data_IF_292811216880
#
_entry.id   IF_292811216880
#
_cell.length_a   1.000
_cell.length_b   1.000
_cell.length_c   1.000
_cell.angle_alpha   90.00
_cell.angle_beta   90.00
_cell.angle_gamma   90.00
#
_symmetry.space_group_name_H-M   'P 1'
#
loop_
_entity.id
_entity.type
_entity.pdbx_description
1 polymer ?
#
# COMPACT_ATOMS: atom_id res chain seq x y z
N UNK A 1 79.01 39.40 -3.56
CA UNK A 1 77.75 39.82 -4.52
C UNK A 1 77.43 39.01 -5.59
N UNK A 2 76.85 38.30 -4.98
CA UNK A 2 76.17 37.12 -6.37
C UNK A 2 75.32 35.84 -5.39
N UNK A 3 74.47 36.22 -4.45
CA UNK A 3 73.23 35.16 -3.51
C UNK A 3 72.05 35.55 -3.76
N UNK A 4 71.72 36.63 -4.29
CA UNK A 4 70.18 36.93 -4.27
C UNK A 4 69.17 36.95 -5.40
N UNK A 5 69.32 36.38 -6.78
CA UNK A 5 68.88 35.87 -8.18
C UNK A 5 68.34 34.03 -7.58
N UNK A 6 68.34 33.57 -6.90
CA UNK A 6 68.11 32.13 -6.96
C UNK A 6 66.89 32.01 -6.12
N UNK A 7 66.57 32.51 -5.11
CA UNK A 7 65.45 32.59 -4.54
C UNK A 7 64.40 33.15 -5.21
N UNK A 8 64.05 33.70 -5.79
CA UNK A 8 62.73 34.20 -6.62
C UNK A 8 62.12 33.33 -7.93
N UNK A 9 62.87 32.38 -8.06
CA UNK A 9 62.57 31.73 -9.31
C UNK A 9 62.04 30.32 -8.52
N UNK A 10 62.28 29.95 -7.74
CA UNK A 10 61.25 28.76 -6.51
C UNK A 10 60.61 29.16 -5.95
N UNK A 11 60.03 30.55 -5.63
CA UNK A 11 58.96 30.97 -5.38
C UNK A 11 57.76 30.96 -6.41
N UNK A 12 58.27 31.44 -7.24
CA UNK A 12 56.96 31.45 -8.35
C UNK A 12 56.57 29.86 -9.06
N UNK A 13 57.86 29.27 -9.52
CA UNK A 13 57.29 27.68 -9.27
C UNK A 13 56.55 26.86 -8.62
N UNK A 14 56.76 27.40 -7.19
CA UNK A 14 56.19 26.40 -6.25
C UNK A 14 54.63 27.13 -6.20
N UNK A 15 54.72 28.95 -6.09
CA UNK A 15 53.12 29.57 -6.51
C UNK A 15 52.26 29.11 -7.53
N UNK A 16 53.01 28.36 -9.13
CA UNK A 16 52.26 28.16 -10.08
C UNK A 16 51.86 26.97 -9.71
N UNK A 17 52.61 25.60 -9.42
CA UNK A 17 52.27 24.58 -8.67
C UNK A 17 51.23 24.05 -8.01
N UNK A 18 51.00 25.01 -6.81
CA UNK A 18 50.00 25.66 -6.23
C UNK A 18 48.41 25.59 -6.42
N UNK A 19 48.66 27.05 -7.22
CA UNK A 19 47.59 27.36 -8.26
C UNK A 19 46.84 26.47 -9.46
N UNK A 20 47.69 25.67 -10.14
CA UNK A 20 47.64 24.45 -10.88
C UNK A 20 46.62 23.48 -10.36
N UNK A 21 47.26 22.74 -8.92
CA UNK A 21 47.04 21.77 -8.00
C UNK A 21 45.03 22.26 -7.63
N UNK A 22 45.22 23.46 -6.55
CA UNK A 22 43.99 23.96 -6.94
C UNK A 22 42.72 24.27 -8.23
N UNK A 23 43.05 24.50 -9.30
CA UNK A 23 42.28 24.54 -9.74
C UNK A 23 41.81 23.25 -10.57
N UNK A 24 42.94 22.00 -10.70
CA UNK A 24 41.91 20.94 -10.82
C UNK A 24 41.02 20.34 -9.91
N UNK A 25 41.76 20.69 -8.40
CA UNK A 25 40.45 20.51 -7.61
C UNK A 25 38.94 21.10 -7.60
N UNK A 26 39.46 22.44 -8.28
CA UNK A 26 38.29 23.27 -8.34
C UNK A 26 37.13 22.28 -9.34
N UNK A 27 37.80 22.04 -10.55
CA UNK A 27 36.78 21.68 -11.94
C UNK A 27 36.23 19.69 -11.82
N UNK A 28 36.87 19.20 -10.62
CA UNK A 28 36.12 17.97 -10.21
C UNK A 28 34.95 18.23 -9.47
N UNK A 29 34.06 19.18 -10.35
CA UNK A 29 32.64 18.92 -9.45
C UNK A 29 32.20 18.25 -9.00
N UNK A 30 31.17 18.14 -8.53
CA UNK A 30 30.33 16.60 -7.88
C UNK A 30 30.09 15.99 -9.10
N UNK A 31 30.84 14.54 -9.13
CA UNK A 31 30.06 13.96 -10.24
C UNK A 31 28.56 13.83 -9.75
N UNK A 32 28.34 14.32 -10.90
CA UNK A 32 25.85 14.11 -10.95
C UNK A 32 26.24 12.74 -10.59
N UNK A 33 25.92 12.05 -9.43
CA UNK A 33 25.68 10.60 -9.65
C UNK A 33 24.49 10.62 -10.53
N UNK A 34 24.79 10.08 -11.52
CA UNK A 34 23.89 9.61 -13.03
C UNK A 34 22.52 8.71 -11.68
N UNK A 35 21.39 9.28 -11.90
CA UNK A 35 20.30 8.60 -10.76
C UNK A 35 20.16 7.51 -12.13
N UNK A 36 20.43 6.09 -11.86
CA UNK A 36 20.60 4.53 -12.32
C UNK A 36 19.27 4.99 -12.81
N UNK A 37 18.87 4.56 -13.93
CA UNK A 37 17.57 4.47 -14.61
C UNK A 37 17.86 3.08 -14.73
N UNK A 38 16.39 2.43 -14.01
CA UNK A 38 16.49 1.12 -14.20
C UNK A 38 15.19 0.84 -15.33
N UNK A 39 15.08 -0.39 -16.12
CA UNK A 39 14.15 -0.89 -16.76
C UNK A 39 12.88 -1.51 -15.65
N UNK A 40 11.94 -0.78 -16.28
CA UNK A 40 10.72 -1.67 -15.79
C UNK A 40 10.57 -2.58 -17.10
N UNK A 41 10.09 -3.92 -16.52
CA UNK A 41 8.74 -4.80 -17.53
C UNK A 41 7.98 -5.61 -16.93
N UNK A 42 6.93 -5.52 -17.29
CA UNK A 42 5.67 -6.12 -16.62
C UNK A 42 5.32 -7.16 -17.64
N UNK A 43 4.76 -8.36 -16.42
CA UNK A 43 3.50 -9.39 -17.16
C UNK A 43 2.57 -9.39 -16.39
N UNK A 44 1.56 -9.44 -17.05
CA UNK A 44 -0.02 -9.56 -16.09
C UNK A 44 -0.44 -10.77 -16.11
N UNK A 45 -0.60 -11.29 -15.24
CA UNK A 45 -0.92 -12.61 -15.23
C UNK A 45 -2.98 -12.58 -14.57
N UNK A 46 -3.16 -14.24 -14.49
CA UNK A 46 -3.88 -14.33 -14.04
C UNK A 46 -4.04 -15.21 -12.75
N UNK A 47 -4.51 -14.53 -11.93
CA UNK A 47 -4.22 -15.09 -10.25
C UNK A 47 -4.63 -16.16 -10.04
N UNK A 48 -5.59 -16.87 -10.52
CA UNK A 48 -6.45 -18.29 -10.09
C UNK A 48 -6.79 -18.33 -11.29
N UNK A 49 -7.20 -20.17 -11.52
CA UNK A 49 -8.06 -20.40 -12.27
C UNK A 49 -9.09 -20.63 -12.32
N UNK A 50 -10.00 -19.94 -13.75
CA UNK A 50 -11.40 -19.78 -13.65
C UNK A 50 -12.09 -20.53 -14.91
N UNK A 51 -13.15 -21.56 -14.88
CA UNK A 51 -13.67 -22.29 -15.39
C UNK A 51 -14.22 -21.52 -16.33
N UNK A 52 -15.49 -20.67 -15.90
CA UNK A 52 -16.17 -20.22 -16.28
C UNK A 52 -16.32 -18.23 -16.62
N UNK A 53 -15.32 -18.22 -16.47
CA UNK A 53 -14.75 -16.54 -16.99
C UNK A 53 -15.36 -16.55 -18.29
N UNK A 54 -15.53 -15.06 -18.37
CA UNK A 54 -16.41 -13.91 -19.59
C UNK A 54 -15.84 -14.22 -20.79
N UNK A 55 -14.41 -14.65 -21.06
CA UNK A 55 -13.39 -14.54 -22.07
C UNK A 55 -13.43 -16.55 -22.54
N UNK A 56 -14.07 -17.54 -21.81
CA UNK A 56 -13.93 -18.97 -21.06
C UNK A 56 -12.82 -18.87 -20.39
N UNK A 57 -12.59 -20.33 -20.10
CA UNK A 57 -11.81 -20.77 -19.41
C UNK A 57 -10.62 -20.08 -19.08
N UNK A 58 -9.57 -19.26 -17.90
CA UNK A 58 -8.77 -19.13 -17.75
C UNK A 58 -7.71 -20.16 -16.89
N UNK A 59 -6.43 -20.13 -16.44
CA UNK A 59 -6.01 -20.84 -15.40
C UNK A 59 -4.94 -19.87 -15.15
N UNK A 60 -4.56 -20.57 -13.84
CA UNK A 60 -3.59 -19.19 -12.87
C UNK A 60 -1.89 -19.24 -13.66
N UNK A 61 -1.67 -18.22 -14.01
CA UNK A 61 -0.66 -17.63 -14.63
C UNK A 61 -0.87 -17.17 -16.10
N UNK A 62 -1.62 -17.45 -16.90
CA UNK A 62 -2.17 -17.41 -17.98
C UNK A 62 -2.13 -15.73 -18.10
N UNK A 63 -1.26 -15.54 -19.18
CA UNK A 63 -1.00 -13.89 -19.34
C UNK A 63 -2.48 -13.76 -19.97
N UNK A 64 -2.33 -12.42 -19.60
CA UNK A 64 -3.34 -10.80 -20.20
C UNK A 64 -2.69 -10.05 -20.90
N UNK A 65 -3.06 -10.62 -22.32
CA UNK A 65 -2.49 -9.65 -22.88
C UNK A 65 -2.65 -8.29 -23.41
N UNK A 66 -4.25 -7.70 -23.12
CA UNK A 66 -4.37 -6.52 -23.43
C UNK A 66 -5.01 -5.67 -21.67
N UNK A 67 -4.02 -4.59 -21.04
CA UNK A 67 -4.18 -4.06 -20.29
C UNK A 67 -4.23 -2.79 -20.15
N UNK A 68 -4.61 -1.96 -19.14
CA UNK A 68 -4.07 -0.18 -18.87
C UNK A 68 -3.62 -0.62 -17.74
N UNK A 69 -2.68 0.42 -17.20
CA UNK A 69 -1.72 0.35 -16.07
C UNK A 69 -1.37 1.97 -15.57
N UNK A 70 -1.42 1.71 -14.15
CA UNK A 70 -1.03 3.66 -13.54
C UNK A 70 -0.24 2.93 -12.83
N UNK A 71 1.37 4.01 -12.53
CA UNK A 71 2.04 3.95 -11.80
C UNK A 71 2.42 4.94 -10.62
N UNK A 72 2.09 5.24 -9.54
CA UNK A 72 2.61 5.77 -8.56
C UNK A 72 3.47 5.86 -7.45
N UNK A 73 4.11 6.90 -7.39
CA UNK A 73 5.17 7.48 -6.20
C UNK A 73 4.78 6.73 -4.93
N UNK A 74 5.23 5.92 -4.49
CA UNK A 74 4.09 5.06 -3.02
C UNK A 74 5.22 6.10 -2.12
N UNK A 75 4.13 6.76 -1.41
CA UNK A 75 4.82 7.94 -0.40
C UNK A 75 4.26 6.99 1.16
N UNK A 76 3.56 6.19 1.29
CA UNK A 76 2.59 5.57 2.09
C UNK A 76 2.97 4.92 3.29
N UNK A 77 4.40 5.57 3.36
CA UNK A 77 5.05 4.70 4.56
C UNK A 77 6.35 4.09 4.53
N UNK A 78 7.10 3.41 5.40
CA UNK A 78 8.08 2.45 5.54
C UNK A 78 7.76 0.63 5.27
N UNK A 79 7.37 0.36 4.71
CA UNK A 79 6.81 -1.42 4.83
C UNK A 79 7.91 -2.33 5.48
N UNK A 80 9.11 -1.74 6.12
CA UNK A 80 9.65 -2.55 7.06
C UNK A 80 9.08 -2.29 8.37
N UNK A 81 8.38 -1.21 8.66
CA UNK A 81 7.61 -1.00 10.03
C UNK A 81 8.74 -0.54 11.17
N UNK A 82 9.77 -0.19 11.09
CA UNK A 82 10.65 0.11 11.69
C UNK A 82 10.95 1.35 12.03
N UNK A 83 10.31 1.55 13.64
CA UNK A 83 10.16 3.08 13.92
C UNK A 83 11.62 3.61 14.39
N UNK A 84 11.66 5.27 13.65
CA UNK A 84 13.05 5.64 14.20
C UNK A 84 12.83 6.00 15.97
N UNK A 85 14.66 5.91 16.37
CA UNK A 85 14.08 6.98 17.59
C UNK A 85 13.73 8.24 17.75
N UNK A 86 13.15 8.08 18.85
CA UNK A 86 11.96 9.73 19.12
C UNK A 86 10.40 9.43 18.15
N UNK A 87 10.12 8.35 17.42
CA UNK A 87 9.06 8.15 17.66
C UNK A 87 8.19 7.50 17.78
N UNK A 88 7.67 7.39 19.30
CA UNK A 88 7.10 6.89 20.31
C UNK A 88 6.07 7.65 20.84
N UNK A 89 4.94 7.04 21.32
CA UNK A 89 3.82 7.76 22.30
C UNK A 89 4.89 8.34 23.37
N UNK A 90 5.57 8.15 24.01
CA UNK A 90 6.45 8.84 25.41
C UNK A 90 7.48 10.00 24.90
N UNK A 91 7.63 10.25 23.70
CA UNK A 91 8.14 10.86 22.77
C UNK A 91 7.63 12.30 22.89
N UNK A 92 8.65 13.35 23.28
CA UNK A 92 7.90 14.81 23.05
C UNK A 92 7.51 15.04 21.99
N UNK A 93 6.38 15.64 21.53
CA UNK A 93 6.00 15.97 20.05
C UNK A 93 5.44 14.90 19.00
N UNK A 94 5.53 13.88 19.58
CA UNK A 94 4.74 12.79 19.08
C UNK A 94 3.09 13.05 18.48
N UNK A 95 2.82 12.82 17.57
CA UNK A 95 3.33 11.93 16.48
C UNK A 95 3.78 13.21 15.48
N UNK A 96 4.22 14.14 15.44
CA UNK A 96 4.69 15.28 14.57
C UNK A 96 5.98 15.18 14.52
N UNK A 97 7.06 14.51 15.64
CA UNK A 97 8.17 14.34 15.51
C UNK A 97 8.67 13.21 14.79
N UNK A 98 7.32 12.64 14.28
CA UNK A 98 7.65 11.37 13.50
C UNK A 98 8.31 11.76 12.00
N UNK A 99 9.33 11.48 11.38
CA UNK A 99 9.61 11.08 9.92
C UNK A 99 9.11 10.63 9.04
N UNK A 100 7.98 9.58 9.48
CA UNK A 100 7.28 8.47 8.78
C UNK A 100 6.41 9.15 7.72
N UNK A 101 6.16 8.90 6.65
CA UNK A 101 4.73 9.57 5.97
C UNK A 101 3.13 9.10 6.06
N UNK A 102 3.41 7.95 7.10
CA UNK A 102 2.20 7.17 7.36
C UNK A 102 1.48 8.49 8.95
N UNK A 103 2.15 8.79 9.50
CA UNK A 103 2.08 9.84 10.68
C UNK A 103 1.71 10.98 10.13
N UNK A 104 2.47 11.59 9.57
CA UNK A 104 1.99 12.67 8.95
C UNK A 104 0.99 12.97 7.36
N UNK A 105 0.04 13.86 7.61
CA UNK A 105 -0.81 14.63 6.20
C UNK A 105 0.27 14.69 5.05
N UNK A 106 0.34 14.12 4.48
CA UNK A 106 0.67 14.05 3.06
C UNK A 106 0.28 15.31 2.16
N UNK A 107 0.10 16.26 1.59
CA UNK A 107 -0.65 16.89 0.37
C UNK A 107 0.02 16.33 -1.09
N UNK A 108 -1.24 15.57 -1.56
CA UNK A 108 -1.03 15.19 -2.82
C UNK A 108 -0.48 13.76 -2.76
N UNK A 109 -1.21 13.16 -1.97
CA UNK A 109 -0.34 11.33 -1.53
C UNK A 109 -0.35 10.90 -3.43
N UNK A 110 0.55 9.70 -3.13
CA UNK A 110 0.85 8.88 -4.24
C UNK A 110 0.92 9.69 -6.09
N UNK A 111 1.22 10.63 -5.80
CA UNK A 111 1.30 10.95 -7.51
C UNK A 111 1.76 10.28 -8.54
N UNK A 112 0.94 10.59 -9.68
CA UNK A 112 1.50 9.81 -10.60
C UNK A 112 2.62 9.95 -11.61
N UNK A 113 3.93 8.97 -11.35
CA UNK A 113 4.64 8.70 -11.98
C UNK A 113 4.60 8.54 -13.57
N UNK A 114 3.55 7.62 -13.92
CA UNK A 114 3.50 7.13 -15.43
C UNK A 114 2.32 6.70 -15.48
N UNK A 115 1.66 6.60 -16.68
CA UNK A 115 0.34 5.42 -17.26
C UNK A 115 0.28 5.45 -18.59
N UNK A 116 0.12 4.30 -18.77
CA UNK A 116 -0.21 3.59 -19.98
C UNK A 116 -0.98 2.32 -20.29
N UNK A 117 -0.25 1.61 -21.23
CA UNK A 117 -1.12 0.31 -21.57
C UNK A 117 0.29 -0.76 -21.55
N UNK A 118 0.01 -2.21 -22.32
CA UNK A 118 1.01 -2.83 -22.34
C UNK A 118 2.31 -2.67 -23.60
N UNK A 119 1.29 -1.92 -24.97
CA UNK A 119 2.09 -1.98 -25.54
C UNK A 119 3.82 -0.91 -25.31
N UNK A 120 3.62 -0.41 -24.22
CA UNK A 120 4.98 0.36 -23.52
C UNK A 120 5.69 -0.45 -23.36
N UNK A 121 5.27 -1.93 -22.91
CA UNK A 121 6.79 -3.16 -22.64
C UNK A 121 6.85 -3.78 -23.56
N UNK A 122 6.45 -4.02 -25.03
CA UNK A 122 7.16 -4.34 -25.78
C UNK A 122 7.87 -3.87 -26.57
N UNK A 123 8.62 -2.74 -26.52
CA UNK A 123 10.12 -2.02 -26.72
C UNK A 123 10.99 -2.26 -26.02
N UNK A 124 10.78 -2.70 -24.85
CA UNK A 124 12.40 -3.16 -23.82
C UNK A 124 12.06 -2.44 -22.83
N UNK A 125 10.55 -2.15 -22.46
CA UNK A 125 10.02 -1.65 -21.43
C UNK A 125 9.86 -0.22 -21.01
N UNK A 126 9.95 0.37 -19.61
CA UNK A 126 9.92 1.66 -19.42
C UNK A 126 11.06 1.82 -18.38
N UNK A 127 11.68 3.25 -18.78
CA UNK A 127 12.29 3.69 -17.79
C UNK A 127 12.21 3.93 -16.29
N UNK A 128 12.68 3.49 -15.50
CA UNK A 128 12.42 4.17 -14.01
C UNK A 128 13.07 4.33 -12.75
N UNK A 129 13.30 5.07 -12.38
CA UNK A 129 14.36 5.22 -11.34
C UNK A 129 14.38 4.59 -10.05
N UNK A 130 14.87 4.89 -9.41
CA UNK A 130 15.36 4.15 -7.93
C UNK A 130 14.32 5.16 -6.79
N UNK A 131 13.64 4.04 -6.45
CA UNK A 131 12.12 4.75 -5.53
C UNK A 131 11.06 3.17 -4.84
N UNK A 132 10.06 3.57 -4.43
CA UNK A 132 9.11 3.24 -4.43
C UNK A 132 7.86 3.48 -5.00
N UNK A 133 7.14 2.63 -5.02
CA UNK A 133 5.74 2.52 -6.18
C UNK A 133 4.69 1.42 -5.94
N UNK A 134 3.81 2.10 -6.56
CA UNK A 134 2.78 1.36 -6.10
C UNK A 134 1.96 0.96 -7.94
N UNK A 135 1.95 0.37 -8.59
CA UNK A 135 1.35 -0.35 -9.82
C UNK A 135 -0.28 -0.26 -9.85
N UNK A 136 -1.06 0.24 -10.42
CA UNK A 136 -2.67 -0.58 -10.70
C UNK A 136 -2.93 -1.08 -11.93
N UNK A 137 -3.51 -2.12 -12.19
CA UNK A 137 -3.53 -2.56 -13.66
C UNK A 137 -5.25 -3.23 -13.70
N UNK A 138 -5.68 -2.38 -15.04
CA UNK A 138 -6.87 -2.75 -15.31
C UNK A 138 -6.67 -3.14 -16.69
N UNK A 139 -7.91 -4.54 -16.56
CA UNK A 139 -8.33 -5.67 -17.31
C UNK A 139 -9.12 -5.75 -17.74
N UNK A 140 -9.83 -6.02 -18.91
CA UNK A 140 -11.86 -5.77 -18.74
C UNK A 140 -12.28 -7.25 -18.33
N UNK A 141 -11.68 -8.78 -18.31
CA UNK A 141 -12.72 -9.29 -17.34
C UNK A 141 -12.01 -10.03 -16.02
N UNK A 142 -11.46 -9.04 -15.66
CA UNK A 142 -10.47 -9.65 -14.45
C UNK A 142 -10.93 -7.75 -13.54
N UNK A 143 -10.74 -8.11 -12.28
CA UNK A 143 -10.76 -7.36 -10.97
C UNK A 143 -10.12 -6.54 -10.92
N UNK A 144 -9.46 -5.02 -11.34
CA UNK A 144 -8.52 -3.72 -11.06
C UNK A 144 -7.89 -4.55 -9.69
N UNK A 145 -6.50 -4.47 -10.23
CA UNK A 145 -4.96 -5.00 -8.94
C UNK A 145 -4.40 -3.90 -9.34
N UNK A 146 -3.05 -4.35 -8.51
CA UNK A 146 -2.11 -3.80 -8.22
C UNK A 146 -1.29 -4.57 -7.42
N UNK A 147 0.76 -3.86 -6.95
CA UNK A 147 1.14 -4.18 -6.03
C UNK A 147 2.23 -3.01 -6.31
N UNK A 148 2.58 -3.24 -4.74
CA UNK A 148 3.70 -2.44 -4.21
C UNK A 148 5.11 -2.95 -4.94
N UNK A 149 6.02 -2.09 -5.34
CA UNK A 149 7.22 -2.61 -5.51
C UNK A 149 8.14 -1.33 -5.25
N UNK A 150 9.52 -1.64 -4.72
CA UNK A 150 10.96 -1.21 -4.98
C UNK A 150 11.59 -1.31 -5.70
N UNK A 151 12.56 0.03 -6.50
CA UNK A 151 13.43 -0.21 -7.37
C UNK A 151 14.62 0.25 -6.55
N UNK A 152 15.95 -0.34 -7.18
CA UNK A 152 16.49 -1.51 -7.92
C UNK A 152 15.59 -2.63 -8.28
N UNK A 153 14.34 -3.21 -9.13
CA UNK A 153 14.00 -4.48 -9.35
C UNK A 153 14.99 -5.38 -9.48
N UNK A 154 14.75 -6.27 -9.04
CA UNK A 154 15.38 -8.41 -9.37
C UNK A 154 15.58 -7.81 -10.93
N UNK A 155 16.78 -8.60 -11.20
CA UNK A 155 17.15 -8.90 -12.47
C UNK A 155 16.11 -9.71 -13.02
N UNK A 156 15.73 -9.68 -14.47
CA UNK A 156 14.54 -9.87 -15.10
C UNK A 156 14.41 -11.22 -14.54
N UNK A 157 13.27 -12.14 -15.24
CA UNK A 157 13.12 -13.41 -15.14
C UNK A 157 13.57 -14.26 -16.56
N UNK A 158 12.97 -15.44 -16.93
CA UNK A 158 13.39 -16.39 -17.97
C UNK A 158 12.70 -15.87 -19.04
N UNK A 159 11.66 -15.17 -18.59
CA UNK A 159 10.42 -14.61 -19.66
C UNK A 159 10.69 -13.18 -20.01
N UNK A 160 12.15 -12.52 -19.53
CA UNK A 160 12.69 -10.98 -19.61
C UNK A 160 11.70 -10.19 -18.44
N UNK A 161 10.96 -10.32 -17.77
CA UNK A 161 10.10 -9.46 -16.84
C UNK A 161 10.59 -8.97 -15.53
N UNK A 162 10.64 -7.88 -15.02
CA UNK A 162 11.12 -8.11 -13.54
C UNK A 162 9.66 -7.81 -12.38
N UNK A 163 8.71 -7.40 -13.01
CA UNK A 163 7.71 -6.91 -12.43
C UNK A 163 6.13 -8.06 -12.74
N UNK A 164 5.79 -8.54 -11.82
CA UNK A 164 4.37 -9.40 -12.26
C UNK A 164 3.53 -8.82 -11.05
N UNK A 165 2.34 -8.79 -11.75
CA UNK A 165 1.16 -8.06 -11.37
C UNK A 165 0.05 -9.67 -11.82
N UNK A 166 -0.64 -10.16 -10.53
CA UNK A 166 -1.74 -11.06 -10.51
C UNK A 166 -2.96 -10.35 -10.42
N UNK A 167 -3.81 -10.71 -11.76
CA UNK A 167 -5.19 -10.24 -11.16
C UNK A 167 -6.25 -11.20 -11.43
N UNK A 168 -7.19 -10.92 -10.41
CA UNK A 168 -8.31 -11.97 -10.35
C UNK A 168 -9.20 -11.84 -11.79
N UNK A 169 -9.47 -13.09 -12.26
CA UNK A 169 -10.57 -12.82 -13.55
C UNK A 169 -11.88 -13.32 -12.72
N UNK A 170 -13.19 -12.87 -13.71
CA UNK A 170 -14.52 -12.59 -12.85
C UNK A 170 -14.82 -13.87 -13.84
N UNK A 171 -16.00 -14.64 -13.10
CA UNK A 171 -16.80 -13.98 -11.78
C UNK A 171 -15.62 -14.20 -10.14
N UNK A 172 -15.81 -13.23 -9.58
CA UNK A 172 -15.02 -13.58 -8.33
C UNK A 172 -15.47 -14.57 -7.49
N UNK A 173 -15.04 -15.32 -6.97
CA UNK A 173 -15.11 -16.28 -5.67
C UNK A 173 -15.78 -15.37 -4.59
N UNK A 174 -16.97 -15.59 -3.49
CA UNK A 174 -16.97 -14.90 -2.78
C UNK A 174 -16.01 -15.29 -1.42
N UNK A 175 -15.43 -13.80 -0.63
CA UNK A 175 -14.69 -14.70 0.51
C UNK A 175 -15.45 -13.69 2.04
N UNK A 176 -15.19 -14.35 2.84
CA UNK A 176 -15.17 -13.44 4.14
C UNK A 176 -14.60 -12.49 4.98
N UNK A 177 -14.15 -11.23 4.95
CA UNK A 177 -13.50 -10.63 5.94
C UNK A 177 -13.87 -10.86 7.44
N UNK A 178 -13.28 -11.06 8.58
CA UNK A 178 -13.49 -10.54 10.06
C UNK A 178 -12.18 -9.81 10.10
N UNK A 179 -13.11 -8.78 11.35
CA UNK A 179 -11.82 -7.03 11.78
C UNK A 179 -12.51 -7.53 12.87
N UNK A 180 -11.70 -7.70 14.20
CA UNK A 180 -12.01 -7.59 15.85
C UNK A 180 -11.29 -6.20 16.27
N UNK A 181 -12.30 -5.52 16.58
CA UNK A 181 -11.75 -4.01 17.47
C UNK A 181 -11.90 -4.52 19.05
N UNK A 182 -10.84 -3.96 19.43
CA UNK A 182 -10.86 -4.74 21.09
C UNK A 182 -9.88 -3.09 22.13
N UNK A 183 -10.21 -3.03 22.51
CA UNK A 183 -9.38 -2.27 23.78
C UNK A 183 -7.89 -2.76 24.16
N UNK A 184 -6.95 -2.53 23.47
CA UNK A 184 -5.05 -2.70 23.88
C UNK A 184 -5.18 -2.11 25.13
N UNK A 185 -5.26 -2.70 25.75
CA UNK A 185 -4.68 -1.80 27.39
C UNK A 185 -3.30 -2.80 27.82
N UNK A 186 -2.95 -3.91 27.79
CA UNK A 186 -2.17 -4.35 29.19
C UNK A 186 -1.59 -6.03 28.71
N UNK A 187 -0.50 -6.19 27.84
CA UNK A 187 -0.22 -4.97 27.05
C UNK A 187 -0.24 -4.30 26.27
N UNK A 188 0.00 -2.87 26.02
CA UNK A 188 -0.63 -2.45 24.74
C UNK A 188 0.49 -2.74 23.57
N UNK A 189 -0.09 -3.75 22.56
CA UNK A 189 1.06 -4.61 21.90
C UNK A 189 0.37 -4.48 20.56
N UNK A 190 -1.00 -4.42 20.05
CA UNK A 190 -1.70 -4.84 19.26
C UNK A 190 -1.78 -5.85 18.70
N UNK A 191 -2.55 -6.81 20.06
CA UNK A 191 -2.62 -8.19 19.66
C UNK A 191 -3.96 -8.01 20.61
N UNK A 192 -4.87 -8.74 20.57
CA UNK A 192 -5.82 -9.29 21.63
C UNK A 192 -5.87 -9.92 22.27
N UNK A 193 -5.16 -9.94 23.92
CA UNK A 193 -4.90 -11.03 25.07
C UNK A 193 -5.92 -11.03 26.11
N UNK A 194 -5.74 -11.93 26.78
CA UNK A 194 -6.72 -12.34 27.95
C UNK A 194 -7.41 -11.03 28.85
N UNK A 195 -8.31 -10.74 28.96
CA UNK A 195 -8.86 -9.63 29.91
C UNK A 195 -8.96 -8.03 28.93
N UNK A 196 -8.84 -8.12 27.81
CA UNK A 196 -9.30 -6.82 26.79
C UNK A 196 -10.38 -7.19 26.50
N UNK A 197 -11.14 -6.13 25.78
CA UNK A 197 -12.49 -5.88 25.88
C UNK A 197 -12.87 -5.40 24.73
N UNK A 198 -13.88 -6.72 23.56
CA UNK A 198 -13.75 -6.03 22.35
C UNK A 198 -15.06 -4.61 22.47
N UNK A 199 -14.87 -3.78 21.34
CA UNK A 199 -15.05 -2.57 21.18
C UNK A 199 -16.53 -2.49 20.16
N UNK A 200 -17.65 -1.31 20.70
CA UNK A 200 -19.13 -1.52 20.09
C UNK A 200 -18.93 -0.19 19.31
N UNK A 201 -19.97 0.01 17.98
CA UNK A 201 -19.97 0.93 16.97
C UNK A 201 -19.02 1.12 16.29
N UNK A 202 -17.38 0.88 16.32
CA UNK A 202 -16.73 1.20 15.36
C UNK A 202 -17.12 0.70 13.65
N UNK A 203 -16.64 1.49 13.47
CA UNK A 203 -16.87 1.42 11.99
C UNK A 203 -15.86 0.47 11.04
N UNK A 204 -15.93 0.10 9.70
CA UNK A 204 -15.03 -0.45 9.11
C UNK A 204 -15.03 0.35 7.59
N UNK A 205 -14.07 0.57 7.15
CA UNK A 205 -13.80 1.55 5.82
C UNK A 205 -12.86 0.64 5.03
N UNK A 206 -13.05 -0.06 4.31
CA UNK A 206 -12.55 -0.62 3.23
C UNK A 206 -12.19 -0.46 1.55
N UNK A 207 -11.09 -0.19 1.49
CA UNK A 207 -10.41 -0.02 0.30
C UNK A 207 -10.08 -0.98 -0.50
N UNK A 208 -9.65 -0.50 -1.53
CA UNK A 208 -9.02 -1.63 -2.72
C UNK A 208 -8.28 -0.63 -3.59
N UNK A 209 -7.48 -1.02 -4.19
CA UNK A 209 -6.39 -0.30 -5.39
C UNK A 209 -7.23 0.97 -6.00
N UNK A 210 -8.62 1.15 -6.13
CA UNK A 210 -9.45 2.24 -7.02
C UNK A 210 -9.83 3.04 -5.77
N UNK A 211 -9.95 2.46 -4.30
CA UNK A 211 -10.70 3.29 -3.64
C UNK A 211 -11.90 2.34 -2.24
N UNK A 212 -12.43 3.25 -1.91
CA UNK A 212 -13.33 2.61 -0.69
C UNK A 212 -14.87 1.71 -1.73
N UNK A 213 -14.59 0.55 -1.53
CA UNK A 213 -15.78 -0.16 -1.70
C UNK A 213 -17.08 -0.35 -0.89
N UNK A 214 -18.18 -0.40 -2.08
CA UNK A 214 -19.88 -0.52 -1.37
C UNK A 214 -20.72 -1.55 -1.74
N UNK A 215 -19.92 -1.93 -2.71
CA UNK A 215 -20.45 -3.45 -3.09
C UNK A 215 -19.57 -5.02 -2.62
N UNK A 216 -20.77 -5.88 -3.04
CA UNK A 216 -20.15 -7.15 -2.92
C UNK A 216 -19.76 -7.72 -4.19
N UNK A 217 -19.16 -8.90 -4.29
CA UNK A 217 -18.89 -9.66 -5.59
C UNK A 217 -20.05 -9.91 -6.78
N UNK A 218 -21.40 -9.73 -6.14
CA UNK A 218 -22.67 -9.79 -6.82
C UNK A 218 -23.03 -8.75 -6.84
N UNK A 219 -22.09 -7.55 -7.14
CA UNK A 219 -22.46 -5.98 -6.90
C UNK A 219 -23.67 -5.26 -6.09
N UNK A 220 -24.22 -6.01 -5.38
CA UNK A 220 -25.45 -5.40 -4.19
C UNK A 220 -24.27 -4.94 -3.40
N UNK A 221 -24.98 -4.04 -2.08
CA UNK A 221 -24.00 -2.85 -1.45
C UNK A 221 -23.81 -4.48 -0.12
N UNK A 222 -22.58 -3.71 0.27
CA UNK A 222 -21.75 -4.60 1.27
C UNK A 222 -23.04 -5.60 2.38
N UNK A 223 -22.72 -6.25 2.84
CA UNK A 223 -23.56 -6.97 4.13
C UNK A 223 -25.01 -7.29 3.51
N UNK A 224 -25.02 -7.38 2.06
CA UNK A 224 -26.25 -7.96 1.61
C UNK A 224 -26.44 -9.24 1.97
N UNK A 225 -27.16 -9.96 2.30
CA UNK A 225 -27.87 -11.24 2.78
C UNK A 225 -28.16 -11.80 1.45
N UNK A 226 -28.23 -13.04 1.08
CA UNK A 226 -28.87 -13.84 0.47
C UNK A 226 -29.96 -14.68 0.40
N UNK A 227 -31.10 -15.40 0.28
CA UNK A 227 -31.78 -16.52 0.05
C UNK A 227 -31.38 -17.76 -0.40
N UNK A 228 -31.78 -19.09 -0.17
CA UNK A 228 -31.11 -20.17 -0.97
C UNK A 228 -31.07 -20.34 -2.53
N UNK A 229 -32.02 -19.28 -2.98
CA UNK A 229 -31.40 -18.99 -4.49
C UNK A 229 -30.66 -18.39 -5.21
N UNK A 230 -29.99 -17.34 -3.74
CA UNK A 230 -28.95 -16.42 -4.55
C UNK A 230 -29.32 -15.04 -4.84
N UNK A 231 -30.83 -14.65 -4.94
CA UNK A 231 -31.31 -13.61 -4.51
C UNK A 231 -31.13 -12.67 -3.28
N UNK A 232 -30.91 -11.48 -3.48
CA UNK A 232 -30.45 -10.94 -2.78
C UNK A 232 -31.81 -10.14 -1.43
N UNK A 233 -31.73 -10.57 -0.63
CA UNK A 233 -32.66 -9.99 0.88
C UNK A 233 -32.90 -8.98 1.56
N UNK A 234 -31.49 -8.03 1.77
CA UNK A 234 -31.65 -6.39 1.93
C UNK A 234 -30.41 -6.92 3.05
N UNK A 235 -29.99 -5.39 3.68
CA UNK A 235 -28.93 -5.41 4.43
C UNK A 235 -29.34 -5.70 5.88
N UNK A 236 -29.27 -6.48 6.69
CA UNK A 236 -29.50 -6.70 7.64
C UNK A 236 -28.92 -5.52 8.82
N UNK A 237 -29.71 -5.23 9.62
CA UNK A 237 -29.10 -3.76 10.88
C UNK A 237 -29.23 -4.77 12.33
N UNK A 238 -28.50 -4.05 13.11
CA UNK A 238 -28.91 -4.68 14.51
C UNK A 238 -28.77 -3.17 15.15
N UNK A 239 -28.99 -3.32 16.51
CA UNK A 239 -29.22 -1.80 17.86
C UNK A 239 -28.22 -2.63 18.90
N UNK A 240 -27.62 -1.39 19.48
CA UNK A 240 -26.23 -1.53 20.48
C UNK A 240 -27.57 -1.85 21.80
N UNK A 241 -27.81 -2.92 22.59
CA UNK A 241 -28.21 -2.89 23.53
C UNK A 241 -28.10 -2.52 24.67
N UNK A 242 -26.63 -1.78 24.42
CA UNK A 242 -26.25 -0.76 25.50
C UNK A 242 -26.42 0.49 26.28
N UNK A 243 -26.99 1.01 24.38
CA UNK A 243 -27.35 2.44 24.57
C UNK A 243 -29.18 2.60 24.59
N UNK A 244 -29.44 3.63 25.46
CA UNK A 244 -30.76 4.02 25.37
C UNK A 244 -31.49 4.55 23.73
N UNK A 245 -30.39 5.23 23.02
CA UNK A 245 -31.06 5.37 21.51
C UNK A 245 -30.57 4.03 20.09
N UNK A 246 -31.81 4.35 19.52
CA UNK A 246 -31.70 2.94 18.52
C UNK A 246 -30.82 3.92 17.34
N UNK A 247 -29.98 2.79 17.43
CA UNK A 247 -28.48 2.91 16.16
C UNK A 247 -28.61 1.41 15.22
N UNK A 248 -28.71 2.32 14.25
CA UNK A 248 -28.75 0.54 13.06
C UNK A 248 -27.77 0.73 12.68
N UNK A 249 -27.07 -0.61 12.90
CA UNK A 249 -25.49 -0.86 12.57
C UNK A 249 -25.61 -2.03 11.50
N UNK A 250 -24.76 -1.75 10.63
CA UNK A 250 -24.52 -2.91 9.74
C UNK A 250 -23.60 -3.84 9.85
N UNK A 251 -23.39 -4.94 8.71
CA UNK A 251 -22.22 -5.21 8.90
C UNK A 251 -20.91 -5.20 9.48
N UNK A 252 -20.53 -3.58 8.61
CA UNK A 252 -19.67 -2.94 8.54
C UNK A 252 -19.36 -2.13 10.74
N UNK A 253 -20.27 -2.67 11.13
CA UNK A 253 -19.87 -2.57 12.82
C UNK A 253 -19.85 -3.75 13.57
N UNK A 254 -18.53 -2.81 14.29
CA UNK A 254 -17.89 -4.08 15.50
C UNK A 254 -19.49 -3.89 16.52
N UNK A 255 -19.44 -5.10 17.49
CA UNK A 255 -20.47 -4.90 18.72
C UNK A 255 -21.36 -5.49 18.55
N UNK A 256 -21.72 -6.22 17.07
CA UNK A 256 -23.21 -7.31 16.97
C UNK A 256 -23.20 -8.44 17.91
N UNK A 257 -24.20 -8.46 18.59
CA UNK A 257 -24.27 -9.55 19.98
C UNK A 257 -24.80 -10.80 19.09
N UNK A 258 -25.00 -11.55 17.61
CA UNK A 258 -24.95 -12.28 16.77
C UNK A 258 -23.53 -12.79 16.39
N UNK A 259 -22.61 -11.82 16.18
CA UNK A 259 -21.45 -12.47 15.99
C UNK A 259 -20.49 -12.45 17.44
N UNK A 260 -19.90 -13.58 17.39
CA UNK A 260 -18.54 -14.02 18.36
C UNK A 260 -17.79 -13.09 18.32
N UNK A 261 -17.65 -12.81 19.96
CA UNK A 261 -16.96 -11.28 20.39
C UNK A 261 -17.26 -9.95 19.81
N UNK A 262 -18.38 -9.51 18.90
CA UNK A 262 -18.71 -8.55 18.36
C UNK A 262 -17.87 -8.12 17.17
N UNK A 263 -17.34 -9.29 16.64
CA UNK A 263 -16.55 -8.77 15.62
C UNK A 263 -16.81 -8.06 13.98
N UNK A 264 -16.68 -7.56 13.38
CA UNK A 264 -16.94 -6.85 11.79
C UNK A 264 -16.83 -8.40 11.16
N UNK A 265 -18.10 -8.58 10.28
CA UNK A 265 -18.29 -9.68 9.73
C UNK A 265 -18.50 -9.59 7.99
N UNK A 266 -17.85 -9.22 7.42
CA UNK A 266 -17.82 -8.69 5.58
C UNK A 266 -18.17 -9.87 5.15
N UNK A 267 -19.57 -10.25 4.56
CA UNK A 267 -19.12 -11.47 3.39
C UNK A 267 -19.21 -11.05 2.18
N UNK A 268 -18.77 -11.72 1.03
CA UNK A 268 -19.49 -12.10 -0.22
C UNK A 268 -17.89 -10.48 -1.23
N UNK A 269 -17.00 -10.48 -0.12
CA UNK A 269 -15.62 -9.66 -0.85
C UNK A 269 -14.79 -10.65 -1.63
N UNK A 270 -14.30 -10.21 -2.60
CA UNK A 270 -13.48 -10.77 -3.60
C UNK A 270 -12.56 -11.06 -3.20
N UNK A 271 -11.54 -12.12 -3.27
CA UNK A 271 -10.29 -12.33 -3.18
C UNK A 271 -9.02 -11.14 -3.67
N UNK A 272 -8.60 -10.29 -2.97
CA UNK A 272 -7.62 -9.39 -3.40
C UNK A 272 -7.07 -8.75 -1.97
N UNK A 273 -6.22 -7.99 -2.04
CA UNK A 273 -5.59 -6.96 -1.18
C UNK A 273 -6.50 -5.94 -0.73
N UNK A 274 -6.71 -5.79 0.58
CA UNK A 274 -7.48 -4.62 0.77
C UNK A 274 -6.90 -3.88 1.85
N UNK A 275 -7.05 -2.52 1.83
CA UNK A 275 -6.53 -1.70 3.23
C UNK A 275 -7.82 -1.16 4.04
N UNK A 276 -7.97 -1.66 4.87
CA UNK A 276 -8.65 -1.53 6.06
C UNK A 276 -8.76 -0.59 7.22
N UNK A 277 -9.64 0.36 7.18
CA UNK A 277 -9.63 1.28 8.33
C UNK A 277 -10.85 1.87 9.12
N UNK A 278 -10.10 1.68 10.60
CA UNK A 278 -11.37 1.42 11.29
C UNK A 278 -11.79 2.53 12.54
N UNK A 279 -13.23 3.42 11.85
CA UNK A 279 -13.24 4.58 12.62
C UNK A 279 -14.15 4.64 13.78
N UNK A 280 -14.06 5.60 15.05
CA UNK A 280 -14.40 5.19 16.30
C UNK A 280 -15.73 5.44 15.97
N UNK A 281 -17.11 5.34 17.00
CA UNK A 281 -18.02 6.42 17.36
C UNK A 281 -17.68 7.80 17.39
N UNK A 282 -19.03 8.74 16.49
CA UNK A 282 -18.99 10.29 16.04
C UNK A 282 -18.40 10.13 18.02
N UNK A 283 -17.38 11.71 17.99
CA UNK A 283 -17.15 12.13 19.19
C UNK A 283 -16.41 11.44 20.10
N UNK A 284 -16.28 10.47 19.70
CA UNK A 284 -15.09 9.57 20.66
C UNK A 284 -13.27 9.96 19.86
N UNK A 285 -12.62 9.18 20.83
CA UNK A 285 -11.05 9.81 20.44
C UNK A 285 -10.29 8.47 20.63
N UNK A 286 -9.83 7.73 19.92
CA UNK A 286 -9.10 6.61 19.78
C UNK A 286 -8.09 6.87 19.19
N UNK A 287 -6.64 5.92 19.57
CA UNK A 287 -5.30 5.68 19.05
C UNK A 287 -5.47 4.47 18.33
N UNK A 288 -5.08 4.43 17.52
CA UNK A 288 -4.94 2.90 16.81
C UNK A 288 -3.29 1.92 17.14
N UNK A 289 -3.39 0.99 17.75
CA UNK A 289 -2.00 0.75 18.30
C UNK A 289 -1.48 -0.55 17.42
N UNK A 290 -2.49 -1.16 16.32
CA UNK A 290 -2.73 -1.93 15.47
C UNK A 290 -1.33 -1.88 14.63
N UNK A 291 -1.02 -0.81 14.24
CA UNK A 291 -0.18 -0.75 12.80
C UNK A 291 1.48 0.16 13.66
N UNK A 292 2.30 -0.60 13.59
CA UNK A 292 3.75 -0.07 13.79
C UNK A 292 4.20 0.96 13.03
N UNK A 293 3.49 1.52 11.60
CA UNK A 293 4.06 2.36 10.78
C UNK A 293 3.48 3.83 11.07
N UNK A 294 2.38 3.75 12.30
CA UNK A 294 1.75 4.59 12.40
C UNK A 294 0.25 5.43 11.11
N UNK A 295 0.36 3.86 10.16
CA UNK A 295 -0.34 4.07 9.20
C UNK A 295 -1.78 4.07 9.86
N UNK A 296 -3.15 4.62 9.28
CA UNK A 296 -4.24 4.70 10.00
C UNK A 296 -4.92 3.37 9.17
N UNK A 297 -4.35 3.07 8.26
CA UNK A 297 -5.17 1.54 8.01
C UNK A 297 -4.27 0.34 8.01
N UNK A 298 -4.57 -0.66 7.95
CA UNK A 298 -4.49 -2.27 7.83
C UNK A 298 -4.21 -2.94 6.59
N UNK A 299 -3.41 -3.29 5.43
CA UNK A 299 -3.67 -4.01 4.80
C UNK A 299 -3.64 -5.78 5.37
N UNK A 300 -4.56 -6.21 4.30
CA UNK A 300 -5.11 -7.12 4.37
C UNK A 300 -5.13 -8.00 3.09
N UNK A 301 -5.00 -9.54 3.00
CA UNK A 301 -5.11 -10.30 1.97
C UNK A 301 -6.45 -11.10 2.27
N UNK A 302 -6.77 -11.18 1.33
CA UNK A 302 -8.37 -12.39 1.25
C UNK A 302 -7.89 -13.35 0.09
N UNK A 303 -7.34 -14.45 0.54
CA UNK A 303 -7.79 -15.74 -0.36
C UNK A 303 -8.85 -16.31 -0.43
N UNK A 304 -8.83 -17.21 -1.74
CA UNK A 304 -9.99 -17.85 -1.60
C UNK A 304 -9.99 -18.92 -0.32
N UNK A 305 -11.18 -18.91 -0.32
CA UNK A 305 -11.71 -20.07 0.86
C UNK A 305 -12.14 -21.60 0.41
#
# INVERSE_FOLDING_TARGET
MNKIITFRTNFIRMALLGALLVFVLLVAGPDAASAQTNTLQLRVVSARTEPDAPGGRVVKGDAIPEYKYLINVDDTGDPTQVREAGCTADDPGYPDSCDWPSIRAIAGAAPIYTQGNQDDFSGGGIPIPDGKYLISVLAGDYKVGGIHFEVPLPGPDAGGDNLVVELQPNPLPPATMRIRVFEDITPVNGQFDPGEQSLVGFKAVINDTVGEISTDVFGNPLCTEYDANGDPIGVPVWDDPATPAVEEYTCLFSGNPAVENGDIVIPNLGPLRYDVLVNPPEGEFWLETTTLEGSPSWDTWLAEG
#
